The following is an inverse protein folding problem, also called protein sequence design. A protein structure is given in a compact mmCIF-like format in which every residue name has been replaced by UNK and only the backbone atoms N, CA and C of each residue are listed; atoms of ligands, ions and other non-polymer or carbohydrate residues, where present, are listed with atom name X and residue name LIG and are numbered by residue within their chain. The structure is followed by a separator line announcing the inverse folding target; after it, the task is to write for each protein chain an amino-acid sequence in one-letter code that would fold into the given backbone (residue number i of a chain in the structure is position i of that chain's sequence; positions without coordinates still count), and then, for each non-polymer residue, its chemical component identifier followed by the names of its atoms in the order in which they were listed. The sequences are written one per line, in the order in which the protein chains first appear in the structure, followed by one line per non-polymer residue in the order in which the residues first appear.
data_IF_217611971470
#
_entry.id   IF_217611971470
#
_cell.length_a   1.000
_cell.length_b   1.000
_cell.length_c   1.000
_cell.angle_alpha   90.00
_cell.angle_beta   90.00
_cell.angle_gamma   90.00
#
_symmetry.space_group_name_H-M   'P 1'
#
loop_
_entity.id
_entity.type
_entity.pdbx_description
1 polymer ?
#
# COMPACT_ATOMS: atom_id res chain seq x y z
N UNK A 1 0.32 -39.12 8.22
CA UNK A 1 1.50 -38.33 8.67
C UNK A 1 0.17 -36.78 9.28
N UNK A 2 0.61 -36.27 10.56
CA UNK A 2 -0.59 -34.91 10.87
C UNK A 2 0.54 -33.78 10.23
N UNK A 3 0.15 -33.62 9.56
CA UNK A 3 0.31 -32.12 9.16
C UNK A 3 1.30 -30.85 10.28
N UNK A 4 2.39 -31.06 10.24
CA UNK A 4 3.09 -29.72 10.86
C UNK A 4 2.48 -28.77 10.72
N UNK A 5 1.74 -27.78 11.74
CA UNK A 5 0.82 -26.45 11.11
C UNK A 5 2.19 -25.84 11.74
N UNK A 6 2.53 -24.63 10.73
CA UNK A 6 3.65 -23.60 11.23
C UNK A 6 3.08 -22.00 11.49
N UNK A 7 3.50 -21.66 12.68
CA UNK A 7 3.36 -19.99 12.63
C UNK A 7 2.94 -19.08 11.61
N UNK A 8 1.96 -18.40 11.33
CA UNK A 8 1.96 -17.70 10.40
C UNK A 8 3.20 -16.20 10.13
N UNK A 9 3.68 -16.08 11.09
CA UNK A 9 4.77 -14.96 11.76
C UNK A 9 5.76 -15.53 11.11
N UNK A 10 6.46 -16.18 12.48
CA UNK A 10 7.61 -16.87 12.22
C UNK A 10 8.36 -17.91 11.77
N UNK A 11 6.98 -18.68 10.93
CA UNK A 11 7.20 -19.92 10.57
C UNK A 11 7.80 -20.99 11.05
N UNK A 12 7.78 -20.88 12.60
CA UNK A 12 8.27 -21.83 13.11
C UNK A 12 7.21 -22.80 13.70
N UNK A 13 7.23 -23.90 14.18
CA UNK A 13 6.54 -25.15 14.45
C UNK A 13 5.43 -24.49 15.78
N UNK A 14 3.98 -24.89 15.48
CA UNK A 14 2.77 -24.69 16.19
C UNK A 14 3.33 -25.17 17.74
N UNK A 15 2.62 -24.92 18.72
CA UNK A 15 3.00 -25.80 19.92
C UNK A 15 2.11 -26.82 19.95
N UNK A 16 1.96 -27.75 20.89
CA UNK A 16 1.57 -29.05 20.48
C UNK A 16 -0.17 -28.80 21.31
N UNK A 17 0.28 -27.68 22.30
CA UNK A 17 -0.83 -26.81 23.05
C UNK A 17 -1.76 -26.14 22.32
N UNK A 18 -1.07 -25.72 21.33
CA UNK A 18 -2.21 -24.72 20.63
C UNK A 18 -3.64 -24.87 20.27
N UNK A 19 -3.91 -24.03 20.19
CA UNK A 19 -5.42 -24.36 19.87
C UNK A 19 -5.85 -24.64 18.40
N UNK A 20 -6.77 -25.50 18.00
CA UNK A 20 -6.80 -25.88 16.82
C UNK A 20 -6.69 -24.69 15.44
N UNK A 21 -7.12 -23.44 15.73
CA UNK A 21 -7.73 -22.77 15.16
C UNK A 21 -6.80 -21.45 15.59
N UNK A 22 -5.23 -21.92 16.08
CA UNK A 22 -4.52 -21.20 16.22
C UNK A 22 -3.41 -20.70 15.15
N UNK A 23 -3.25 -19.10 14.96
CA UNK A 23 -2.51 -19.19 14.23
C UNK A 23 -1.00 -18.68 13.84
N UNK A 24 -1.14 -18.26 15.30
CA UNK A 24 0.63 -17.89 16.55
C UNK A 24 0.89 -18.87 16.80
N UNK A 25 2.27 -18.91 16.90
CA UNK A 25 2.69 -19.98 18.60
C UNK A 25 2.60 -19.21 19.82
N UNK A 26 2.49 -18.01 19.82
CA UNK A 26 2.61 -17.27 20.73
C UNK A 26 2.09 -15.74 20.38
N UNK A 27 2.02 -15.52 21.82
CA UNK A 27 1.78 -13.62 22.16
C UNK A 27 1.90 -12.54 21.47
N UNK A 28 3.73 -12.94 21.59
CA UNK A 28 4.27 -12.57 20.25
C UNK A 28 4.61 -11.97 19.09
N UNK A 29 4.33 -13.07 19.01
CA UNK A 29 4.23 -13.46 17.23
C UNK A 29 2.80 -12.92 16.52
N UNK A 30 1.58 -13.02 17.18
CA UNK A 30 0.44 -12.34 17.09
C UNK A 30 1.00 -10.76 17.27
N UNK A 31 1.63 -10.12 18.42
CA UNK A 31 1.33 -8.80 18.42
C UNK A 31 2.28 -8.17 17.51
N UNK A 32 3.47 -9.28 16.88
CA UNK A 32 4.31 -8.51 15.79
C UNK A 32 3.57 -8.86 14.98
N UNK A 33 2.86 -9.90 14.36
CA UNK A 33 1.82 -9.66 12.95
C UNK A 33 0.67 -9.11 13.25
N UNK A 34 0.46 -8.39 14.26
CA UNK A 34 -0.54 -7.35 14.17
C UNK A 34 0.32 -5.75 13.80
N UNK A 35 1.54 -5.70 14.55
CA UNK A 35 1.76 -4.49 14.12
C UNK A 35 2.23 -4.67 12.91
N UNK A 36 2.64 -5.71 12.06
CA UNK A 36 2.77 -5.62 10.68
C UNK A 36 1.67 -5.28 9.59
N UNK A 37 0.81 -5.58 10.13
CA UNK A 37 -0.96 -5.31 9.82
C UNK A 37 -1.36 -3.70 9.73
N UNK A 38 -0.81 -3.47 10.90
CA UNK A 38 -0.76 -1.71 10.96
C UNK A 38 0.42 -0.72 10.18
N UNK A 39 0.82 -1.16 8.64
CA UNK A 39 2.01 -0.47 8.37
C UNK A 39 1.37 0.53 7.11
N UNK A 40 0.90 0.96 7.94
CA UNK A 40 0.35 2.12 6.62
C UNK A 40 1.14 3.37 7.23
N UNK A 41 2.34 3.95 6.60
CA UNK A 41 2.78 5.52 7.37
C UNK A 41 2.31 6.34 7.98
N UNK A 42 2.55 6.94 8.97
CA UNK A 42 1.98 7.77 10.16
C UNK A 42 1.76 9.33 9.40
N UNK A 43 2.73 9.60 7.97
CA UNK A 43 2.55 10.46 7.58
C UNK A 43 1.18 10.60 6.12
N UNK A 44 0.76 9.37 5.77
CA UNK A 44 -0.79 9.39 5.27
C UNK A 44 -1.57 9.42 6.30
N UNK A 45 -1.66 8.79 7.40
CA UNK A 45 -3.07 8.46 8.29
C UNK A 45 -2.85 9.66 9.71
N UNK A 46 -1.90 10.18 9.55
CA UNK A 46 -2.48 12.00 10.51
C UNK A 46 -3.04 12.98 9.26
N UNK A 47 -2.91 12.26 8.04
CA UNK A 47 -3.89 13.27 7.09
C UNK A 47 -5.61 13.06 7.23
N UNK A 48 -6.21 14.23 6.47
CA UNK A 48 -7.50 13.58 7.00
C UNK A 48 -8.25 13.15 5.09
N UNK A 49 -7.59 12.74 3.97
CA UNK A 49 -7.89 12.28 2.59
C UNK A 49 -8.32 11.19 2.78
N UNK A 50 -8.38 10.34 3.40
CA UNK A 50 -9.58 8.78 3.52
C UNK A 50 -10.55 9.62 2.91
N UNK A 51 -10.66 7.98 1.93
CA UNK A 51 -11.89 7.52 1.29
C UNK A 51 -12.27 5.93 1.24
N UNK A 52 -13.19 5.42 0.90
CA UNK A 52 -13.66 4.15 0.47
C UNK A 52 -13.44 3.66 -1.29
N UNK A 53 -13.29 2.93 -1.66
CA UNK A 53 -13.69 2.44 -2.96
C UNK A 53 -14.45 1.07 -3.09
N UNK A 54 -15.54 1.50 -4.15
CA UNK A 54 -16.00 -0.23 -4.68
C UNK A 54 -15.12 -1.17 -5.10
N UNK A 55 -15.27 -1.92 -5.33
CA UNK A 55 -14.81 -3.25 -6.23
C UNK A 55 -14.47 -2.94 -7.68
N UNK A 56 -15.21 -2.02 -7.82
CA UNK A 56 -14.90 -1.31 -9.40
C UNK A 56 -14.17 0.20 -9.36
N UNK A 57 -13.26 0.09 -8.01
CA UNK A 57 -12.37 1.10 -7.66
C UNK A 57 -13.22 2.34 -8.26
N UNK A 58 -14.50 2.84 -7.96
CA UNK A 58 -15.29 4.06 -8.17
C UNK A 58 -15.13 4.83 -6.40
N UNK A 59 -14.79 5.97 -5.95
CA UNK A 59 -14.34 6.72 -5.07
C UNK A 59 -15.38 6.52 -4.59
N UNK A 60 -15.79 6.62 -2.90
CA UNK A 60 -16.98 6.45 -1.93
C UNK A 60 -16.37 7.31 -0.68
N UNK A 61 -17.49 8.13 -0.40
CA UNK A 61 -17.56 8.51 1.32
C UNK A 61 -17.69 7.51 1.96
N UNK A 62 -17.49 7.71 3.36
CA UNK A 62 -17.25 6.71 4.87
C UNK A 62 -18.86 6.39 4.64
N UNK A 63 -19.93 6.99 4.09
CA UNK A 63 -21.34 6.29 4.23
C UNK A 63 -21.77 5.83 3.28
N UNK A 64 -20.80 5.61 2.11
CA UNK A 64 -20.87 5.05 0.54
C UNK A 64 -21.49 5.78 -0.17
N UNK A 65 -21.97 6.95 -0.57
CA UNK A 65 -21.90 8.57 -1.22
C UNK A 65 -21.18 8.10 -2.61
N UNK A 66 -20.98 8.37 -3.49
CA UNK A 66 -19.86 8.84 -4.35
C UNK A 66 -18.91 9.85 -3.73
N UNK A 67 -17.73 9.80 -3.75
CA UNK A 67 -16.81 10.65 -3.23
C UNK A 67 -16.14 11.29 -4.72
N UNK A 68 -15.03 12.68 -4.48
CA UNK A 68 -14.19 12.83 -5.49
C UNK A 68 -12.74 12.70 -5.02
N UNK A 69 -11.93 13.07 -6.01
CA UNK A 69 -10.54 13.06 -6.04
C UNK A 69 -10.16 14.56 -5.61
N UNK A 70 -11.28 15.11 -5.64
CA UNK A 70 -10.34 17.05 -6.09
C UNK A 70 -11.49 17.52 -5.32
N UNK A 71 -12.64 16.82 -3.86
CA UNK A 71 -13.69 18.04 -3.35
C UNK A 71 -13.24 17.36 -1.90
N UNK A 72 -12.12 18.03 -1.35
CA UNK A 72 -12.27 17.92 0.17
C UNK A 72 -13.37 17.24 1.20
N UNK A 73 -14.27 17.66 0.73
CA UNK A 73 -15.62 17.50 1.54
C UNK A 73 -16.19 16.13 1.44
N UNK A 74 -15.10 15.24 0.59
CA UNK A 74 -15.97 14.21 0.42
C UNK A 74 -15.17 13.16 1.26
N UNK A 75 -13.80 13.66 1.66
CA UNK A 75 -12.68 12.94 2.60
C UNK A 75 -12.84 12.53 3.56
N UNK A 76 -12.05 12.45 4.62
CA UNK A 76 -12.59 11.76 6.19
C UNK A 76 -10.66 11.82 6.61
N UNK A 77 -10.69 11.25 8.08
CA UNK A 77 -9.94 11.04 8.54
C UNK A 77 -9.58 9.02 8.54
N UNK A 78 -8.33 8.74 8.12
CA UNK A 78 -7.79 7.57 8.10
C UNK A 78 -8.71 6.37 8.96
N UNK A 79 -8.72 6.94 10.14
CA UNK A 79 -9.83 5.88 11.43
C UNK A 79 -11.28 6.13 11.06
N UNK A 80 -11.60 7.07 10.64
CA UNK A 80 -13.45 7.05 10.33
C UNK A 80 -13.40 6.28 8.96
N UNK A 81 -12.43 6.23 7.65
CA UNK A 81 -12.66 5.36 6.55
C UNK A 81 -12.08 3.78 7.23
N UNK A 82 -11.15 3.45 7.83
CA UNK A 82 -10.92 2.26 8.68
C UNK A 82 -12.31 1.57 9.16
N UNK A 83 -12.69 2.08 9.83
CA UNK A 83 -14.17 1.74 10.41
C UNK A 83 -15.21 1.57 9.76
N UNK A 84 -15.44 2.08 8.36
CA UNK A 84 -17.01 2.27 7.50
C UNK A 84 -16.46 0.86 6.85
N UNK A 85 -17.51 0.24 6.49
CA UNK A 85 -18.12 -1.37 6.18
C UNK A 85 -18.43 -0.79 4.68
N UNK A 86 -17.86 0.48 4.31
CA UNK A 86 -18.52 0.77 2.59
C UNK A 86 -17.86 0.37 1.50
N UNK A 87 -18.34 -0.03 0.68
CA UNK A 87 -17.23 -0.68 -0.44
C UNK A 87 -16.59 -1.37 -0.28
N UNK A 88 -15.25 -1.67 -1.09
CA UNK A 88 -14.46 -2.71 -0.65
C UNK A 88 -13.08 -2.84 -0.60
N UNK A 89 -12.52 -1.47 0.05
CA UNK A 89 -11.09 -0.66 0.58
C UNK A 89 -11.31 0.91 0.69
N UNK A 90 -9.92 0.78 1.36
CA UNK A 90 -9.36 2.03 1.48
C UNK A 90 -8.39 2.95 0.16
N UNK A 91 -8.65 4.17 0.34
CA UNK A 91 -7.82 5.04 -0.66
C UNK A 91 -7.76 6.30 0.07
N UNK A 92 -6.42 6.42 -0.69
CA UNK A 92 -5.87 7.84 -0.26
C UNK A 92 -5.46 8.56 -1.45
N UNK A 93 -6.03 10.17 -1.27
CA UNK A 93 -6.29 11.12 -1.83
C UNK A 93 -4.77 11.97 -1.94
N UNK A 94 -4.36 11.92 -2.75
CA UNK A 94 -3.26 12.85 -3.44
C UNK A 94 -3.79 14.23 -3.96
N UNK A 95 -3.10 14.86 -2.98
CA UNK A 95 -3.78 16.46 -3.06
C UNK A 95 -2.44 17.48 -3.14
N UNK A 96 -1.67 17.24 -3.99
CA UNK A 96 -0.43 18.49 -4.68
C UNK A 96 0.43 19.07 -3.17
N UNK A 97 0.32 18.12 -1.84
CA UNK A 97 1.22 18.65 -0.73
C UNK A 97 2.88 17.93 -0.48
N UNK A 98 3.05 17.28 -1.52
CA UNK A 98 4.24 16.77 -1.41
C UNK A 98 3.89 15.23 -1.32
N UNK A 99 2.94 14.78 -1.11
CA UNK A 99 2.91 13.21 -1.10
C UNK A 99 2.96 13.10 -2.81
N UNK A 100 3.76 11.62 -2.68
CA UNK A 100 3.62 10.92 -4.12
C UNK A 100 3.10 9.72 -4.24
N UNK A 101 3.19 9.28 -5.37
CA UNK A 101 3.22 7.48 -5.64
C UNK A 101 3.43 7.08 -6.73
N UNK A 102 4.09 6.28 -6.81
CA UNK A 102 4.47 5.41 -8.22
C UNK A 102 3.88 4.19 -7.82
N UNK A 103 2.63 3.97 -9.31
CA UNK A 103 2.36 2.47 -9.38
C UNK A 103 2.97 1.92 -10.28
N UNK A 104 3.46 0.86 -10.06
CA UNK A 104 4.18 -0.17 -10.70
C UNK A 104 3.59 -1.24 -11.47
N UNK A 105 2.62 -1.21 -12.51
CA UNK A 105 1.71 -1.90 -12.94
C UNK A 105 2.08 -3.34 -13.25
N UNK A 106 1.76 -4.62 -12.54
CA UNK A 106 2.14 -6.32 -13.32
C UNK A 106 3.59 -6.23 -13.43
N UNK A 107 3.95 -5.66 -12.17
CA UNK A 107 5.79 -5.56 -12.00
C UNK A 107 6.21 -7.03 -11.16
N UNK A 108 5.59 -7.29 -10.03
CA UNK A 108 5.78 -8.98 -9.65
C UNK A 108 5.39 -9.78 -10.31
N UNK A 109 6.61 -11.11 -10.55
CA UNK A 109 6.09 -12.07 -10.86
C UNK A 109 5.15 -13.27 -10.01
N UNK A 110 5.20 -14.75 -11.05
CA UNK A 110 4.39 -15.44 -9.88
C UNK A 110 4.85 -15.99 -8.88
N UNK A 111 6.31 -16.10 -8.46
CA UNK A 111 6.72 -16.17 -7.10
C UNK A 111 6.58 -15.19 -6.11
N UNK A 112 5.88 -13.57 -6.65
CA UNK A 112 5.75 -12.48 -6.29
C UNK A 112 7.76 -11.55 -6.06
N UNK A 113 8.37 -11.97 -6.88
CA UNK A 113 9.59 -11.22 -7.00
C UNK A 113 9.40 -9.83 -7.74
N UNK A 114 9.87 -8.62 -7.73
CA UNK A 114 9.85 -7.67 -8.77
C UNK A 114 10.73 -7.79 -9.89
N UNK A 115 10.13 -7.66 -10.81
CA UNK A 115 10.78 -8.15 -12.32
C UNK A 115 11.74 -6.79 -12.47
N UNK A 116 12.69 -7.09 -13.31
CA UNK A 116 13.86 -6.24 -13.69
C UNK A 116 14.11 -4.84 -14.13
N UNK A 117 13.20 -4.44 -14.19
CA UNK A 117 12.79 -2.89 -14.31
C UNK A 117 11.89 -2.44 -13.13
N UNK A 118 11.61 -3.16 -12.16
CA UNK A 118 10.75 -2.75 -10.84
C UNK A 118 11.98 -2.63 -9.90
N UNK A 119 12.40 -3.56 -10.16
CA UNK A 119 13.66 -3.84 -9.15
C UNK A 119 15.02 -2.39 -8.85
N UNK A 120 14.84 -1.62 -10.50
CA UNK A 120 15.52 -0.85 -11.23
C UNK A 120 15.01 0.37 -10.13
N UNK A 121 13.71 0.46 -10.34
CA UNK A 121 12.94 1.56 -9.57
C UNK A 121 12.89 1.11 -8.05
N UNK A 122 13.21 0.01 -7.47
CA UNK A 122 12.56 -0.18 -6.16
C UNK A 122 14.35 0.40 -5.48
N UNK A 123 15.26 0.00 -6.42
CA UNK A 123 16.62 0.21 -5.65
C UNK A 123 16.77 2.35 -5.55
N UNK A 124 16.29 2.58 -6.64
CA UNK A 124 16.47 4.14 -6.79
C UNK A 124 15.77 4.42 -5.39
N UNK A 125 14.42 4.13 -5.36
CA UNK A 125 13.72 4.53 -3.94
C UNK A 125 14.04 4.74 -2.90
N UNK A 126 14.85 3.58 -2.74
CA UNK A 126 15.90 3.47 -1.05
C UNK A 126 14.54 3.34 0.19
N UNK A 127 14.66 3.74 1.12
CA UNK A 127 14.32 3.50 2.04
C UNK A 127 12.74 4.51 2.29
N UNK A 128 12.04 3.65 1.40
CA UNK A 128 10.41 4.21 1.65
C UNK A 128 9.51 3.12 1.56
N UNK A 129 8.08 3.61 1.92
CA UNK A 129 6.93 2.52 1.86
C UNK A 129 6.71 1.80 0.38
N UNK A 130 6.72 0.40 0.63
CA UNK A 130 6.39 0.16 -0.93
C UNK A 130 5.05 -0.96 -0.15
N UNK A 131 4.09 -0.98 -0.96
CA UNK A 131 2.67 -1.81 -0.94
C UNK A 131 2.84 -2.60 -2.00
N UNK A 132 1.94 -4.03 -1.97
CA UNK A 132 1.37 -4.48 -3.26
C UNK A 132 0.26 -3.72 -3.42
N UNK A 133 0.11 -4.13 -4.35
CA UNK A 133 -1.16 -3.46 -4.92
C UNK A 133 -2.42 -4.39 -4.96
N UNK A 134 -3.64 -3.48 -5.34
CA UNK A 134 -4.88 -4.43 -4.89
C UNK A 134 -5.41 -5.68 -5.64
N UNK A 135 -4.32 -5.61 -7.16
CA UNK A 135 -4.50 -6.79 -8.01
C UNK A 135 -3.94 -8.00 -7.17
N UNK A 136 -2.58 -7.68 -6.62
CA UNK A 136 -1.71 -8.55 -6.55
C UNK A 136 -0.19 -8.80 -6.80
N UNK A 137 -0.45 -8.14 -8.33
CA UNK A 137 0.74 -8.45 -9.04
C UNK A 137 1.54 -7.56 -9.08
N UNK A 138 1.22 -5.77 -8.85
CA UNK A 138 1.41 -4.96 -9.23
C UNK A 138 2.61 -4.38 -7.63
N UNK A 139 2.62 -2.70 -7.39
CA UNK A 139 3.44 -2.28 -6.02
C UNK A 139 2.95 -0.68 -6.24
N UNK A 140 2.71 -0.27 -4.71
CA UNK A 140 2.73 1.52 -4.92
C UNK A 140 3.89 1.84 -3.87
N UNK A 141 4.63 2.52 -4.50
CA UNK A 141 6.11 3.12 -4.16
C UNK A 141 5.11 4.62 -3.56
N UNK A 142 5.46 4.35 -2.62
CA UNK A 142 5.23 5.79 -1.67
C UNK A 142 6.29 7.02 -0.80
N UNK A 143 6.01 8.26 -0.79
CA UNK A 143 7.38 9.12 -0.38
C UNK A 143 6.76 10.76 -0.53
N UNK A 144 7.84 11.27 -0.29
CA UNK A 144 7.43 12.49 -0.77
C UNK A 144 8.36 12.94 -1.98
N UNK A 145 7.76 14.42 -2.51
CA UNK A 145 8.35 14.96 -3.75
C UNK A 145 6.76 15.86 -4.75
N UNK A 146 7.12 16.13 -6.10
CA UNK A 146 6.33 16.68 -6.39
C UNK A 146 6.35 16.72 -7.83
N UNK A 147 4.78 16.97 -8.63
CA UNK A 147 5.05 16.25 -10.04
C UNK A 147 4.21 17.20 -10.54
N UNK A 148 4.30 18.04 -11.71
CA UNK A 148 3.23 19.14 -12.27
C UNK A 148 1.77 18.39 -12.46
N UNK A 149 1.79 17.07 -13.42
CA UNK A 149 0.86 16.59 -13.71
C UNK A 149 0.97 15.02 -13.27
N UNK A 150 -0.08 14.24 -13.58
CA UNK A 150 0.15 12.78 -13.44
C UNK A 150 0.42 12.11 -14.65
N UNK A 151 1.32 11.53 -14.62
CA UNK A 151 2.37 10.65 -16.01
C UNK A 151 1.64 9.08 -15.93
N UNK A 152 1.59 8.44 -17.49
CA UNK A 152 2.22 7.07 -17.63
C UNK A 152 3.13 7.40 -18.64
N UNK A 153 4.19 6.56 -17.84
CA UNK A 153 5.31 6.09 -18.63
C UNK A 153 5.67 4.51 -19.11
N UNK A 154 6.60 4.42 -20.08
CA UNK A 154 7.02 2.91 -20.24
C UNK A 154 8.54 3.07 -19.94
N UNK A 155 8.86 2.15 -18.51
CA UNK A 155 10.81 2.23 -18.35
C UNK A 155 10.60 0.84 -18.44
N UNK A 156 11.82 0.07 -19.08
CA UNK A 156 12.56 -1.09 -19.42
C UNK A 156 11.44 -1.46 -19.89
N UNK A 157 10.33 -1.30 -20.62
CA UNK A 157 9.25 -2.48 -20.59
C UNK A 157 8.21 -2.56 -20.15
N UNK A 158 8.24 -1.52 -18.78
CA UNK A 158 7.40 -1.97 -17.79
C UNK A 158 6.27 -0.73 -17.62
N UNK A 159 5.34 -0.56 -17.07
CA UNK A 159 4.58 0.89 -16.72
C UNK A 159 4.66 0.90 -15.42
N UNK A 160 4.88 2.46 -15.85
CA UNK A 160 5.03 3.57 -14.47
C UNK A 160 4.24 4.58 -14.34
N UNK A 161 3.12 4.49 -13.57
CA UNK A 161 2.20 5.65 -13.03
C UNK A 161 2.99 6.25 -12.26
N UNK A 162 3.05 7.62 -12.72
CA UNK A 162 3.33 8.97 -11.06
C UNK A 162 2.15 10.00 -10.90
N UNK A 163 1.92 9.96 -9.44
CA UNK A 163 0.61 10.86 -9.21
C UNK A 163 1.14 11.47 -7.88
N UNK A 164 0.78 12.76 -8.14
CA UNK A 164 1.11 13.77 -6.44
C UNK A 164 -0.10 14.59 -6.42
N UNK A 165 -1.05 14.39 -7.15
CA UNK A 165 -2.55 15.24 -7.08
C UNK A 165 -3.76 14.90 -7.77
N UNK A 166 -4.67 15.60 -7.66
CA UNK A 166 -6.05 15.06 -8.01
C UNK A 166 -6.89 13.55 -8.10
N UNK A 167 -5.66 12.72 -7.46
CA UNK A 167 -5.97 11.43 -7.69
C UNK A 167 -6.11 10.52 -6.47
N UNK A 168 -7.13 9.72 -6.09
CA UNK A 168 -6.68 8.84 -5.14
C UNK A 168 -6.10 7.48 -5.54
N UNK A 169 -5.56 6.60 -4.67
CA UNK A 169 -4.63 5.17 -4.55
C UNK A 169 -5.39 4.58 -3.62
N UNK A 170 -6.14 3.11 -4.21
CA UNK A 170 -6.28 2.02 -3.60
C UNK A 170 -5.21 1.45 -2.29
N UNK A 171 -5.13 1.86 -1.25
CA UNK A 171 -4.10 1.31 0.13
C UNK A 171 -4.54 -0.13 0.59
N UNK A 172 -3.83 -0.87 0.61
CA UNK A 172 -3.98 -1.80 1.05
C UNK A 172 -3.55 -2.41 2.39
N UNK A 173 -2.01 -1.96 2.53
CA UNK A 173 -1.54 -1.31 4.16
C UNK A 173 -0.62 -3.34 3.89
N UNK A 174 -0.99 -3.68 2.62
CA UNK A 174 0.65 -5.09 2.56
C UNK A 174 1.31 -4.88 2.14
N UNK A 175 2.09 -4.04 3.40
CA UNK A 175 4.25 -3.86 2.84
C UNK A 175 4.52 -4.53 2.16
N UNK A 176 5.39 -4.24 1.04
CA UNK A 176 6.34 -5.46 0.00
C UNK A 176 7.79 -5.70 0.73
N UNK A 177 8.10 -6.72 1.63
CA UNK A 177 9.60 -7.14 1.61
C UNK A 177 9.04 -6.48 3.55
N UNK A 178 10.72 -6.02 3.76
CA UNK A 178 10.78 -5.15 4.97
C UNK A 178 11.32 -4.24 4.74
N UNK A 179 10.36 -3.28 3.71
CA UNK A 179 10.34 -2.06 3.60
C UNK A 179 9.53 -0.93 4.92
N UNK A 180 10.48 0.20 5.12
CA UNK A 180 9.83 1.06 6.14
C UNK A 180 8.81 1.77 6.27
N UNK A 181 7.75 1.78 7.48
CA UNK A 181 6.76 2.78 7.69
C UNK A 181 7.16 4.07 7.77
N UNK A 182 7.76 4.61 6.78
CA UNK A 182 7.83 6.03 6.33
C UNK A 182 7.71 6.31 5.12
N UNK A 183 7.37 7.78 4.49
CA UNK A 183 8.12 8.00 3.08
C UNK A 183 9.34 8.65 3.07
N UNK A 184 10.10 7.63 1.94
CA UNK A 184 11.23 8.79 1.83
C UNK A 184 11.59 9.72 0.64
N UNK A 185 12.53 10.10 0.33
CA UNK A 185 12.55 11.19 -0.57
C UNK A 185 12.30 10.27 -2.16
N UNK A 186 11.33 10.89 -3.10
CA UNK A 186 11.24 10.42 -4.25
C UNK A 186 11.51 10.96 -5.55
N UNK A 187 11.95 12.65 -5.08
CA UNK A 187 12.05 13.35 -6.06
C UNK A 187 13.14 13.20 -7.49
N UNK A 188 14.32 12.42 -6.49
CA UNK A 188 15.18 12.05 -7.58
C UNK A 188 14.57 10.98 -8.48
N UNK A 189 14.25 9.79 -8.21
CA UNK A 189 13.63 8.85 -8.93
C UNK A 189 12.45 9.84 -9.67
N UNK A 190 11.55 10.58 -9.65
CA UNK A 190 10.79 10.95 -10.39
C UNK A 190 11.39 12.22 -11.56
N UNK A 191 12.71 12.63 -11.20
CA UNK A 191 13.58 13.36 -12.04
C UNK A 191 13.98 12.55 -13.33
N UNK A 192 14.56 10.95 -12.62
CA UNK A 192 15.39 10.16 -13.63
C UNK A 192 14.11 9.40 -14.14
N UNK A 193 12.99 9.25 -14.20
CA UNK A 193 12.00 8.76 -14.95
C UNK A 193 11.20 9.88 -16.17
N UNK A 194 11.46 10.68 -15.74
CA UNK A 194 10.48 12.25 -16.93
C UNK A 194 11.72 12.22 -17.60
#
# INVERSE_FOLDING_TARGET
MPTSRCCEHCEGPMPITARRHARFCEPRCRAAAARRRRTIPTELTSRPRWIRHSARKVPLTIGGSVASSTDPSTWSRHRDAAASSAGAGLGFVLDGDGVVCLDLDHCLDQDGAPLPWAQTILAAAGDTWVEVSRSGDGLHVWGLGGLQAGRRITFNGGSVELYADGRYIAVTGATFGDTPRRLGELQHVIDALL
#
